data_IF_337182832965
#
_entry.id   IF_337182832965
#
_cell.length_a   1.000
_cell.length_b   1.000
_cell.length_c   1.000
_cell.angle_alpha   90.00
_cell.angle_beta   90.00
_cell.angle_gamma   90.00
#
_symmetry.space_group_name_H-M   'P 1'
#
loop_
_entity.id
_entity.type
_entity.pdbx_description
1 polymer ?
#
# COMPACT_ATOMS: atom_id res chain seq x y z
N UNK A 1 72.05 64.70 38.33
CA UNK A 1 71.80 64.33 39.38
C UNK A 1 70.08 63.44 39.03
N UNK A 2 70.15 61.83 38.85
CA UNK A 2 68.79 61.10 38.44
C UNK A 2 68.35 60.70 39.86
N UNK A 3 67.17 61.53 39.99
CA UNK A 3 66.13 61.24 41.17
C UNK A 3 65.58 59.87 40.84
N UNK A 4 66.00 59.03 40.94
CA UNK A 4 65.25 57.72 41.16
C UNK A 4 64.22 58.09 42.26
N UNK A 5 63.15 58.45 42.23
CA UNK A 5 62.01 58.19 43.50
C UNK A 5 61.20 57.13 43.76
N UNK A 6 61.71 56.02 44.25
CA UNK A 6 61.34 54.85 44.60
C UNK A 6 59.89 55.04 45.49
N UNK A 7 58.78 54.73 44.81
CA UNK A 7 57.66 54.46 45.11
C UNK A 7 57.24 54.29 46.46
N UNK A 8 56.79 54.53 47.95
CA UNK A 8 56.66 53.94 49.04
C UNK A 8 55.72 52.94 49.17
N UNK A 9 55.53 51.44 49.74
CA UNK A 9 55.02 50.36 49.63
C UNK A 9 53.54 50.80 49.30
N UNK A 10 53.26 51.92 50.09
CA UNK A 10 51.77 52.09 50.19
C UNK A 10 51.26 52.83 48.56
N UNK A 11 51.95 52.91 48.35
CA UNK A 11 51.72 53.73 46.84
C UNK A 11 51.53 52.89 45.98
N UNK A 12 52.39 51.83 45.45
CA UNK A 12 52.62 50.85 44.89
C UNK A 12 51.21 49.74 45.16
N UNK A 13 51.05 49.54 46.32
CA UNK A 13 49.88 49.12 46.23
C UNK A 13 48.40 49.81 45.95
N UNK A 14 48.54 50.84 46.19
CA UNK A 14 47.04 52.06 45.38
C UNK A 14 47.03 51.95 44.05
N UNK A 15 48.44 52.16 42.88
CA UNK A 15 48.85 52.31 41.39
C UNK A 15 48.25 50.57 41.36
N UNK A 16 48.62 49.47 41.57
CA UNK A 16 48.23 48.13 41.43
C UNK A 16 46.87 48.37 41.71
N UNK A 17 46.12 48.73 42.57
CA UNK A 17 44.50 48.49 43.09
C UNK A 17 43.63 49.11 41.92
N UNK A 18 44.14 50.46 41.66
CA UNK A 18 43.36 51.26 40.89
C UNK A 18 43.83 50.38 39.14
N UNK A 19 45.22 49.91 38.65
CA UNK A 19 45.05 49.16 37.88
C UNK A 19 44.20 47.80 37.35
N UNK A 20 44.37 47.47 38.55
CA UNK A 20 43.42 45.88 38.51
C UNK A 20 41.75 46.26 38.34
N UNK A 21 41.09 47.56 38.97
CA UNK A 21 40.03 48.14 38.88
C UNK A 21 39.61 48.72 37.22
N UNK A 22 40.51 49.17 36.67
CA UNK A 22 40.44 49.85 35.44
C UNK A 22 40.61 48.14 34.16
N UNK A 23 41.43 47.25 34.52
CA UNK A 23 41.74 46.12 33.88
C UNK A 23 40.18 45.60 34.34
N UNK A 24 39.52 45.20 35.04
CA UNK A 24 38.41 45.03 35.56
C UNK A 24 37.03 45.48 34.62
N UNK A 25 37.19 47.11 34.65
CA UNK A 25 36.25 47.51 33.90
C UNK A 25 36.59 47.79 32.50
N UNK A 26 37.30 47.42 31.82
CA UNK A 26 38.15 47.53 30.63
C UNK A 26 37.19 45.94 29.83
N UNK A 27 37.54 44.59 30.69
CA UNK A 27 37.05 43.33 30.65
C UNK A 27 35.40 43.17 30.80
N UNK A 28 35.17 44.17 31.43
CA UNK A 28 33.98 43.95 31.59
C UNK A 28 32.84 44.31 30.32
N UNK A 29 33.52 46.05 29.58
CA UNK A 29 33.10 46.54 28.73
C UNK A 29 33.73 46.00 27.47
N UNK A 30 34.95 45.31 27.57
CA UNK A 30 35.13 44.49 26.56
C UNK A 30 34.17 42.85 25.94
N UNK A 31 33.83 42.34 27.34
CA UNK A 31 33.19 41.38 27.24
C UNK A 31 31.34 41.38 26.78
N UNK A 32 31.32 43.01 27.46
CA UNK A 32 29.88 43.31 27.34
C UNK A 32 29.70 43.46 25.41
N UNK A 33 30.83 44.12 24.82
CA UNK A 33 31.27 44.72 23.45
C UNK A 33 30.83 43.15 22.57
N UNK A 34 31.94 42.46 23.06
CA UNK A 34 31.86 40.98 22.25
C UNK A 34 30.54 40.39 22.27
N UNK A 35 29.71 40.33 23.34
CA UNK A 35 28.72 39.77 23.43
C UNK A 35 27.26 40.43 22.84
N UNK A 36 27.10 42.01 23.18
CA UNK A 36 26.27 43.07 22.45
C UNK A 36 26.53 42.97 20.99
N UNK A 37 27.71 42.42 20.32
CA UNK A 37 27.83 42.88 18.81
C UNK A 37 27.26 42.38 17.78
N UNK A 38 26.62 41.42 18.43
CA UNK A 38 26.18 40.38 16.61
C UNK A 38 24.98 40.58 16.35
N UNK A 39 24.73 40.75 15.02
CA UNK A 39 23.39 41.06 14.43
C UNK A 39 22.35 40.32 14.50
N UNK A 40 21.38 41.23 14.42
CA UNK A 40 20.38 40.88 14.89
C UNK A 40 19.39 41.12 13.22
N UNK A 41 18.83 39.54 13.07
CA UNK A 41 17.81 39.04 11.97
C UNK A 41 16.16 39.31 12.47
N UNK A 42 15.40 39.59 11.51
CA UNK A 42 13.86 39.26 11.61
C UNK A 42 13.78 37.67 11.62
N UNK A 43 12.89 36.77 12.15
CA UNK A 43 12.16 35.88 12.01
C UNK A 43 11.68 35.33 10.56
N UNK A 44 12.15 34.93 9.81
CA UNK A 44 11.40 34.78 8.04
C UNK A 44 10.09 33.89 8.77
N UNK A 45 9.20 33.69 8.06
CA UNK A 45 7.58 32.75 7.87
C UNK A 45 8.31 31.41 7.64
N UNK A 46 8.23 30.14 8.10
CA UNK A 46 8.67 28.48 7.58
C UNK A 46 7.16 27.76 7.88
N UNK A 47 6.22 27.95 8.66
CA UNK A 47 5.17 27.46 8.36
C UNK A 47 4.76 26.91 6.59
N UNK A 48 4.53 25.70 6.12
CA UNK A 48 3.81 25.43 5.12
C UNK A 48 5.56 25.00 3.86
N UNK A 49 6.26 25.57 4.50
CA UNK A 49 7.71 25.47 3.60
C UNK A 49 8.46 23.96 4.15
N UNK A 50 9.01 23.22 3.00
CA UNK A 50 9.62 21.88 2.98
C UNK A 50 11.14 22.22 4.16
N UNK A 51 11.14 21.20 4.85
CA UNK A 51 12.94 21.90 5.39
C UNK A 51 14.22 22.16 4.83
N UNK A 52 14.20 21.94 3.80
CA UNK A 52 15.09 22.16 2.87
C UNK A 52 15.05 23.13 2.33
N UNK A 53 14.03 23.97 1.61
CA UNK A 53 13.43 25.47 1.53
C UNK A 53 13.20 25.94 2.40
N UNK A 54 13.09 26.26 4.22
CA UNK A 54 13.46 26.53 5.60
C UNK A 54 14.61 26.95 5.19
N UNK A 55 15.62 25.58 5.39
CA UNK A 55 17.29 25.60 5.46
C UNK A 55 17.89 26.86 4.88
N UNK A 56 17.05 26.91 3.18
CA UNK A 56 17.12 27.75 2.41
C UNK A 56 17.19 29.06 2.74
N UNK A 57 16.48 29.41 3.29
CA UNK A 57 15.53 30.55 3.86
C UNK A 57 16.57 30.80 5.14
N UNK A 58 17.09 29.84 6.11
CA UNK A 58 17.63 30.63 7.21
C UNK A 58 18.98 30.72 7.11
N UNK A 59 19.37 30.31 6.02
CA UNK A 59 20.87 29.95 5.95
C UNK A 59 21.80 31.37 6.05
N UNK A 60 21.48 32.39 5.01
CA UNK A 60 21.95 33.45 4.69
C UNK A 60 21.78 34.49 5.74
N UNK A 61 20.62 33.98 7.05
CA UNK A 61 20.63 34.60 8.29
C UNK A 61 21.34 34.35 9.45
N UNK A 62 22.59 33.39 9.38
CA UNK A 62 23.26 32.53 9.77
C UNK A 62 22.30 31.74 11.10
N UNK A 63 20.94 31.66 10.96
CA UNK A 63 20.33 30.81 11.74
C UNK A 63 20.25 29.47 11.34
N UNK A 64 20.40 28.69 12.86
CA UNK A 64 20.32 26.94 12.57
C UNK A 64 18.90 26.33 12.45
N UNK A 65 18.78 25.21 11.94
CA UNK A 65 17.29 24.88 12.38
C UNK A 65 17.34 23.66 12.81
N UNK A 66 16.46 23.07 13.72
CA UNK A 66 16.71 22.03 14.59
C UNK A 66 14.99 21.54 14.53
N UNK A 67 14.39 20.36 14.43
CA UNK A 67 13.48 19.53 14.79
C UNK A 67 13.43 19.18 15.62
N UNK A 68 12.14 19.38 16.03
CA UNK A 68 11.93 19.38 18.03
C UNK A 68 11.07 17.97 18.01
N UNK A 69 9.88 18.01 17.28
CA UNK A 69 9.29 17.15 17.01
C UNK A 69 8.18 16.77 15.25
N UNK A 70 7.33 15.92 15.71
CA UNK A 70 6.10 15.86 14.65
C UNK A 70 4.71 15.07 15.09
N UNK A 71 3.92 15.72 14.56
CA UNK A 71 2.85 16.04 14.31
C UNK A 71 1.60 15.79 13.25
N UNK A 72 0.79 15.39 13.28
CA UNK A 72 -0.21 14.90 12.48
C UNK A 72 -1.02 16.33 12.10
N UNK A 73 -1.07 16.30 10.85
CA UNK A 73 -1.90 17.51 10.19
C UNK A 73 -2.63 17.32 8.95
N UNK A 74 -3.82 17.54 8.62
CA UNK A 74 -4.52 17.22 7.45
C UNK A 74 -4.58 18.28 6.42
N UNK A 75 -4.01 19.02 6.50
CA UNK A 75 -3.98 20.72 6.29
C UNK A 75 -2.44 21.09 5.94
N UNK A 76 -1.05 20.98 6.85
CA UNK A 76 -0.38 20.73 6.04
C UNK A 76 0.70 19.67 5.14
N UNK A 77 1.47 19.78 4.17
CA UNK A 77 1.99 18.76 3.84
C UNK A 77 2.71 17.94 4.57
N UNK A 78 2.82 16.36 4.69
CA UNK A 78 4.46 15.87 5.28
C UNK A 78 5.53 16.44 5.03
N UNK A 79 6.32 16.85 6.01
CA UNK A 79 7.87 16.92 5.73
C UNK A 79 7.63 18.25 5.73
N UNK A 80 6.46 19.36 5.86
CA UNK A 80 6.66 20.57 6.09
C UNK A 80 6.67 20.63 7.45
N UNK A 81 7.13 22.34 7.69
CA UNK A 81 6.97 23.09 8.81
C UNK A 81 5.87 23.26 9.27
N UNK A 82 5.16 22.47 9.96
CA UNK A 82 3.69 22.87 11.23
C UNK A 82 3.85 24.34 11.64
N UNK A 83 4.81 24.64 12.67
CA UNK A 83 5.05 25.09 13.57
C UNK A 83 6.40 25.71 13.68
N UNK A 84 7.22 26.69 13.96
CA UNK A 84 8.06 27.37 14.32
C UNK A 84 8.20 27.94 15.80
N UNK A 85 9.58 27.74 16.20
CA UNK A 85 9.97 28.77 17.42
C UNK A 85 11.04 29.12 17.64
N UNK A 86 11.42 30.24 17.08
CA UNK A 86 10.56 31.83 17.59
C UNK A 86 9.71 31.90 16.26
N UNK A 87 8.36 32.78 16.54
CA UNK A 87 7.39 32.88 15.93
C UNK A 87 8.28 33.78 14.45
N UNK A 88 7.29 33.89 13.11
CA UNK A 88 7.93 34.84 12.42
C UNK A 88 7.71 36.46 13.19
N UNK A 89 8.27 37.23 12.33
CA UNK A 89 8.79 38.54 12.72
C UNK A 89 9.42 39.20 14.00
N UNK A 90 10.07 37.59 14.50
CA UNK A 90 10.48 37.87 16.35
C UNK A 90 12.26 38.41 15.73
N UNK A 91 12.27 39.39 16.21
CA UNK A 91 13.91 39.72 16.17
C UNK A 91 14.62 38.64 17.13
N UNK A 92 15.64 38.27 16.26
CA UNK A 92 16.41 37.03 16.95
C UNK A 92 18.19 37.38 16.78
N UNK A 93 18.70 37.26 17.25
CA UNK A 93 20.52 37.37 17.33
C UNK A 93 20.77 36.56 16.47
N UNK A 94 22.14 36.03 14.75
CA UNK A 94 22.50 35.74 14.46
C UNK A 94 23.23 34.19 15.26
N UNK A 95 23.19 32.93 14.88
CA UNK A 95 23.37 32.04 15.34
C UNK A 95 22.27 31.44 16.56
N UNK A 96 21.35 31.95 16.13
CA UNK A 96 20.06 31.33 17.02
C UNK A 96 19.78 30.05 16.23
N UNK A 97 19.19 28.90 17.29
CA UNK A 97 18.30 28.00 16.84
C UNK A 97 16.80 27.89 16.58
N UNK A 98 16.57 27.96 15.39
CA UNK A 98 14.77 28.01 15.56
C UNK A 98 14.71 26.64 15.75
N UNK A 99 13.20 26.43 16.40
CA UNK A 99 12.78 24.55 16.61
C UNK A 99 11.86 24.74 15.95
N UNK A 100 11.68 23.66 14.91
CA UNK A 100 10.03 23.62 14.11
C UNK A 100 9.90 22.13 14.47
N UNK A 101 8.22 22.21 14.27
CA UNK A 101 7.48 21.14 14.24
C UNK A 101 7.31 20.26 12.97
N UNK A 102 7.56 19.28 12.87
CA UNK A 102 7.23 18.82 11.44
C UNK A 102 5.94 17.98 10.65
N UNK A 103 4.90 18.07 10.00
CA UNK A 103 4.14 18.00 9.57
C UNK A 103 4.17 16.22 9.27
N UNK A 104 3.73 15.52 9.95
CA UNK A 104 3.58 14.22 9.11
C UNK A 104 2.15 13.56 8.51
N UNK A 105 1.52 15.13 8.28
CA UNK A 105 0.47 14.57 7.07
C UNK A 105 -0.55 14.12 7.94
N UNK A 106 -1.97 14.30 7.19
CA UNK A 106 -2.75 13.31 7.74
C UNK A 106 -2.70 11.94 8.24
N UNK A 107 -3.45 11.70 9.48
CA UNK A 107 -3.16 10.55 10.21
C UNK A 107 -4.19 9.11 8.70
N UNK A 108 -3.25 8.09 8.97
CA UNK A 108 -3.60 7.43 7.66
C UNK A 108 -3.76 5.87 8.61
N UNK A 109 -4.61 5.11 7.87
CA UNK A 109 -5.73 4.23 8.06
C UNK A 109 -5.30 3.07 6.79
N UNK A 110 -6.01 1.70 7.19
CA UNK A 110 -5.76 0.57 6.01
C UNK A 110 -7.55 0.46 5.84
N UNK A 111 -7.52 0.07 4.55
CA UNK A 111 -9.13 0.19 3.57
C UNK A 111 -8.90 -1.46 3.90
N UNK A 112 -10.13 -1.77 5.21
CA UNK A 112 -10.16 -2.85 5.29
C UNK A 112 -11.00 -3.96 4.34
N UNK A 113 -10.38 -5.03 3.90
CA UNK A 113 -11.24 -6.06 2.71
C UNK A 113 -12.68 -6.62 3.30
N UNK A 114 -13.88 -5.93 2.65
CA UNK A 114 -15.02 -5.91 2.25
C UNK A 114 -15.76 -6.65 1.26
N UNK A 115 -15.18 -6.72 0.70
CA UNK A 115 -16.03 -7.18 -0.98
C UNK A 115 -16.18 -9.23 -0.28
N UNK A 116 -17.46 -9.54 -0.71
CA UNK A 116 -17.95 -10.55 0.00
C UNK A 116 -18.90 -10.42 1.09
N UNK A 117 -18.98 -9.02 1.52
CA UNK A 117 -19.37 -9.47 2.53
C UNK A 117 -21.37 -8.85 2.36
N UNK A 118 -22.23 -8.87 3.60
CA UNK A 118 -23.14 -7.70 3.21
C UNK A 118 -22.93 -6.73 3.51
N UNK A 119 -23.37 -6.08 2.96
CA UNK A 119 -23.78 -4.11 3.09
C UNK A 119 -23.48 -3.32 4.33
N UNK A 120 -24.54 -4.07 5.44
CA UNK A 120 -24.48 -3.77 6.40
C UNK A 120 -23.22 -4.11 7.42
N UNK A 121 -22.58 -4.88 7.26
CA UNK A 121 -21.24 -5.65 7.49
C UNK A 121 -20.36 -4.98 7.52
N UNK A 122 -20.63 -4.62 5.97
CA UNK A 122 -18.94 -3.87 5.49
C UNK A 122 -19.16 -2.62 6.11
N UNK A 123 -20.40 -1.95 6.20
CA UNK A 123 -20.50 -0.41 6.70
C UNK A 123 -20.20 -0.52 8.14
N UNK A 124 -20.06 -1.75 9.01
CA UNK A 124 -20.06 -1.48 10.47
C UNK A 124 -18.19 -1.56 10.47
N UNK A 125 -17.52 -2.66 9.41
CA UNK A 125 -16.40 -2.87 9.59
C UNK A 125 -15.03 -1.51 8.86
N UNK A 126 -16.09 -1.04 8.02
CA UNK A 126 -14.90 0.63 7.89
C UNK A 126 -15.19 1.38 9.00
N UNK A 127 -16.14 1.65 9.72
CA UNK A 127 -16.98 2.46 10.90
C UNK A 127 -15.62 2.35 12.41
N UNK A 128 -15.34 0.71 12.15
CA UNK A 128 -14.43 0.09 13.11
C UNK A 128 -13.06 0.31 12.71
N UNK A 129 -12.60 0.60 11.30
CA UNK A 129 -11.19 0.97 10.88
C UNK A 129 -11.45 2.75 10.65
N UNK A 130 -12.01 3.75 11.35
CA UNK A 130 -12.78 5.09 11.22
C UNK A 130 -12.67 5.71 9.65
N UNK A 131 -13.31 4.57 8.90
CA UNK A 131 -13.32 5.00 7.34
C UNK A 131 -14.76 5.33 7.25
N UNK A 132 -15.53 5.72 6.08
CA UNK A 132 -17.01 5.95 5.94
C UNK A 132 -17.44 5.17 4.42
N UNK A 133 -18.68 4.83 4.85
CA UNK A 133 -19.11 4.51 3.22
C UNK A 133 -19.49 5.33 2.53
N UNK A 134 -18.62 5.27 1.43
CA UNK A 134 -18.94 6.42 0.19
C UNK A 134 -20.63 6.40 -1.01
N UNK A 135 -19.96 6.54 -1.78
CA UNK A 135 -21.12 5.80 -3.47
C UNK A 135 -21.40 4.35 -2.88
N UNK A 136 -22.28 4.43 -3.02
CA UNK A 136 -23.06 2.80 -2.99
C UNK A 136 -23.82 2.78 -4.18
N UNK A 137 -22.54 2.09 -5.91
CA UNK A 137 -23.13 1.67 -6.95
C UNK A 137 -24.07 -0.02 -6.60
N UNK A 138 -24.92 -0.25 -7.40
CA UNK A 138 -25.32 -1.18 -8.08
C UNK A 138 -25.00 -1.83 -9.18
N UNK A 139 -24.53 -3.39 -9.22
CA UNK A 139 -24.69 -4.01 -10.32
C UNK A 139 -24.88 -5.58 -10.43
N UNK A 140 -25.20 -6.31 -11.13
CA UNK A 140 -26.04 -7.49 -11.60
C UNK A 140 -24.97 -8.71 -11.48
N UNK A 141 -25.19 -9.74 -10.17
CA UNK A 141 -24.33 -10.38 -10.35
C UNK A 141 -25.15 -12.30 -10.35
N UNK A 142 -24.01 -13.32 -10.97
CA UNK A 142 -24.47 -14.24 -11.46
C UNK A 142 -24.64 -15.17 -10.32
N UNK A 143 -23.09 -14.71 -9.02
CA UNK A 143 -22.88 -15.46 -7.90
C UNK A 143 -23.42 -15.06 -6.54
N UNK A 144 -23.64 -13.75 -6.46
CA UNK A 144 -23.68 -13.10 -5.15
C UNK A 144 -24.90 -12.68 -5.06
N UNK A 145 -25.65 -13.02 -3.92
CA UNK A 145 -27.04 -12.67 -3.54
C UNK A 145 -27.25 -10.86 -3.22
N UNK A 146 -28.76 -10.36 -3.46
CA UNK A 146 -28.38 -9.16 -3.74
C UNK A 146 -28.12 -8.20 -2.09
N UNK A 147 -27.57 -7.53 -2.28
CA UNK A 147 -26.60 -6.90 -1.36
C UNK A 147 -25.47 -7.09 -0.74
N UNK A 148 -24.73 -7.88 -1.05
CA UNK A 148 -23.64 -8.28 -1.09
C UNK A 148 -22.48 -7.33 -1.72
N UNK A 149 -21.75 -6.81 -0.93
CA UNK A 149 -20.27 -6.29 -1.52
C UNK A 149 -19.73 -6.96 -3.10
N UNK A 150 -19.93 -6.62 -4.35
CA UNK A 150 -19.00 -7.20 -5.53
C UNK A 150 -17.79 -6.59 -5.50
N UNK A 151 -17.13 -4.85 -5.36
CA UNK A 151 -15.86 -4.51 -5.31
C UNK A 151 -16.13 -3.17 -4.03
N UNK A 152 -14.93 -3.19 -3.95
CA UNK A 152 -14.67 -1.51 -3.18
C UNK A 152 -13.39 -0.43 -3.94
N UNK A 153 -13.73 0.65 -3.21
CA UNK A 153 -12.10 1.23 -4.05
C UNK A 153 -12.35 2.52 -2.59
N UNK A 154 -11.61 2.61 -1.93
CA UNK A 154 -10.01 1.90 -2.29
C UNK A 154 -10.04 0.68 -2.22
N UNK A 155 -9.06 -0.53 -2.74
CA UNK A 155 -8.60 -1.61 -2.15
C UNK A 155 -8.42 -2.34 -1.15
N UNK A 156 -8.76 -3.23 -0.71
CA UNK A 156 -8.36 -4.01 0.52
C UNK A 156 -7.05 -3.54 0.57
N UNK A 157 -6.29 -3.63 2.41
CA UNK A 157 -4.89 -2.89 2.27
C UNK A 157 -4.53 -2.00 2.20
N UNK A 158 -5.18 -1.00 1.15
CA UNK A 158 -5.22 0.64 0.58
C UNK A 158 -4.53 1.32 1.84
N UNK A 159 -3.68 1.60 1.98
CA UNK A 159 -3.69 2.72 3.00
C UNK A 159 -4.07 4.34 2.70
N UNK A 160 -5.21 4.47 3.28
CA UNK A 160 -6.11 6.05 3.06
C UNK A 160 -5.95 6.79 4.39
N UNK A 161 -6.17 8.21 4.23
CA UNK A 161 -6.74 8.86 4.98
C UNK A 161 -7.55 8.82 6.29
N UNK A 162 -7.39 8.94 7.34
CA UNK A 162 -8.98 8.48 8.22
C UNK A 162 -9.82 9.11 7.49
N UNK A 163 -11.02 8.62 8.21
CA UNK A 163 -12.21 8.94 7.76
C UNK A 163 -12.57 9.53 5.76
N UNK A 164 -11.89 8.93 5.21
CA UNK A 164 -11.75 8.62 3.39
C UNK A 164 -12.93 7.80 3.57
N UNK A 165 -13.56 7.90 2.31
CA UNK A 165 -14.37 7.28 1.75
C UNK A 165 -14.21 6.04 0.87
N UNK A 166 -15.01 4.76 1.16
CA UNK A 166 -14.84 3.65 0.53
C UNK A 166 -15.81 3.49 -0.01
N UNK A 167 -15.84 4.06 -1.70
CA UNK A 167 -17.02 3.42 -2.37
C UNK A 167 -17.45 1.90 -2.39
N UNK A 168 -18.24 1.49 -3.10
CA UNK A 168 -18.65 0.24 -3.14
C UNK A 168 -19.75 -0.44 -3.99
N UNK A 169 -19.84 -1.02 -4.94
CA UNK A 169 -20.17 -1.42 -5.94
C UNK A 169 -20.95 -2.52 -5.01
N UNK A 170 -22.32 -3.05 -4.84
CA UNK A 170 -22.94 -4.21 -4.58
C UNK A 170 -23.93 -5.05 -5.59
N UNK A 171 -23.96 -6.06 -5.09
CA UNK A 171 -25.07 -7.28 -5.68
C UNK A 171 -26.77 -6.65 -6.13
N UNK A 172 -26.94 -6.34 -7.06
CA UNK A 172 -28.79 -5.87 -7.38
C UNK A 172 -29.35 -7.52 -7.13
N UNK A 173 -28.21 -8.59 -7.10
CA UNK A 173 -28.81 -10.28 -7.74
C UNK A 173 -28.98 -10.58 -8.86
N UNK A 174 -29.73 -11.31 -9.24
CA UNK A 174 -29.82 -11.90 -10.94
C UNK A 174 -30.42 -11.16 -11.82
N UNK A 175 -29.78 -11.00 -12.92
CA UNK A 175 -30.00 -10.11 -14.15
C UNK A 175 -31.64 -10.30 -14.39
N UNK A 176 -32.14 -8.62 -14.54
CA UNK A 176 -33.73 -9.37 -15.02
C UNK A 176 -33.46 -9.79 -16.76
N UNK A 177 -34.41 -10.29 -16.69
CA UNK A 177 -34.99 -10.69 -18.12
C UNK A 177 -34.38 -9.80 -19.57
N UNK A 178 -33.46 -10.56 -20.19
CA UNK A 178 -33.18 -9.87 -21.16
C UNK A 178 -31.40 -8.83 -21.40
N UNK A 179 -31.55 -8.82 -20.14
CA UNK A 179 -30.09 -8.97 -19.63
C UNK A 179 -29.09 -10.09 -19.55
N UNK A 180 -28.15 -10.13 -20.58
CA UNK A 180 -26.88 -11.60 -20.26
C UNK A 180 -25.70 -11.08 -19.41
N UNK A 181 -25.49 -11.91 -18.71
CA UNK A 181 -24.43 -11.49 -18.14
C UNK A 181 -23.27 -12.75 -18.72
N UNK A 182 -21.59 -12.07 -18.46
CA UNK A 182 -20.56 -13.22 -18.96
C UNK A 182 -20.93 -14.27 -17.69
N UNK A 183 -20.78 -15.05 -17.84
CA UNK A 183 -20.06 -16.67 -16.58
C UNK A 183 -18.77 -16.54 -15.95
N UNK A 184 -18.80 -16.60 -15.05
CA UNK A 184 -17.36 -17.09 -14.82
C UNK A 184 -17.11 -18.60 -15.25
N UNK A 185 -15.89 -18.55 -16.62
CA UNK A 185 -15.89 -20.03 -17.17
C UNK A 185 -14.22 -20.21 -16.78
N UNK A 186 -13.44 -19.65 -15.61
CA UNK A 186 -12.50 -19.74 -15.72
C UNK A 186 -12.07 -21.03 -15.33
N UNK A 187 -11.29 -22.07 -15.44
CA UNK A 187 -11.30 -23.08 -15.14
C UNK A 187 -12.19 -24.17 -15.35
N UNK A 188 -13.17 -23.92 -15.64
CA UNK A 188 -14.25 -24.65 -16.73
C UNK A 188 -13.86 -25.19 -17.91
N UNK A 189 -14.54 -26.31 -17.87
CA UNK A 189 -14.08 -27.00 -19.65
C UNK A 189 -15.15 -26.13 -20.51
N UNK A 190 -14.55 -25.96 -22.02
CA UNK A 190 -14.78 -25.11 -23.22
C UNK A 190 -16.51 -25.60 -23.42
N UNK A 191 -16.72 -26.96 -23.26
CA UNK A 191 -18.26 -27.91 -23.80
C UNK A 191 -19.28 -26.70 -22.63
N UNK A 192 -19.22 -26.51 -21.31
CA UNK A 192 -19.95 -25.67 -20.76
C UNK A 192 -20.01 -24.22 -21.17
N UNK A 193 -18.99 -23.58 -21.80
CA UNK A 193 -19.33 -22.25 -22.49
C UNK A 193 -19.75 -22.11 -23.83
N UNK A 194 -19.37 -23.44 -24.46
CA UNK A 194 -20.03 -23.62 -25.95
C UNK A 194 -21.47 -23.89 -25.80
N UNK A 195 -22.13 -24.54 -24.28
CA UNK A 195 -23.22 -24.87 -24.33
C UNK A 195 -24.35 -23.49 -23.80
N UNK A 196 -23.36 -22.74 -23.34
CA UNK A 196 -24.22 -21.28 -23.03
C UNK A 196 -24.26 -20.68 -23.87
N UNK A 197 -22.83 -20.53 -24.57
CA UNK A 197 -23.00 -19.45 -25.83
C UNK A 197 -24.06 -19.79 -26.81
N UNK A 198 -24.60 -20.99 -27.33
CA UNK A 198 -25.65 -21.68 -28.43
C UNK A 198 -26.91 -21.16 -27.71
N UNK A 199 -26.94 -21.25 -26.34
CA UNK A 199 -28.32 -20.86 -25.76
C UNK A 199 -28.55 -20.00 -25.35
N UNK A 200 -27.58 -18.83 -24.97
CA UNK A 200 -27.76 -17.70 -25.34
C UNK A 200 -27.26 -16.22 -26.77
N UNK A 201 -27.41 -17.20 -27.84
CA UNK A 201 -27.59 -16.74 -29.09
C UNK A 201 -26.19 -15.86 -29.13
N UNK A 202 -24.86 -16.17 -28.47
CA UNK A 202 -23.54 -15.60 -29.06
C UNK A 202 -22.31 -16.61 -29.32
N UNK A 203 -21.87 -15.61 -30.02
CA UNK A 203 -20.70 -16.02 -30.75
C UNK A 203 -19.63 -15.83 -30.07
N UNK A 204 -19.08 -17.61 -29.37
CA UNK A 204 -17.66 -17.89 -28.57
C UNK A 204 -16.60 -17.84 -29.68
N UNK A 205 -15.80 -17.47 -29.72
CA UNK A 205 -14.27 -17.69 -30.51
C UNK A 205 -13.78 -18.32 -29.38
N UNK A 206 -12.28 -19.44 -29.64
CA UNK A 206 -11.57 -20.45 -29.52
C UNK A 206 -10.24 -19.98 -29.62
N UNK A 207 -8.94 -19.26 -28.61
CA UNK A 207 -8.05 -19.99 -28.98
C UNK A 207 -7.22 -20.71 -27.67
N UNK A 208 -6.27 -21.52 -28.81
CA UNK A 208 -5.92 -22.48 -28.18
C UNK A 208 -4.19 -22.25 -27.59
N UNK A 209 -4.19 -22.44 -26.34
CA UNK A 209 -2.45 -22.37 -25.84
C UNK A 209 -1.90 -23.47 -25.90
N UNK A 210 -0.69 -24.08 -26.36
CA UNK A 210 -0.63 -25.16 -26.44
C UNK A 210 0.74 -25.66 -25.49
N UNK A 211 0.91 -24.48 -24.61
CA UNK A 211 1.71 -24.43 -23.31
C UNK A 211 1.15 -24.93 -22.05
N UNK A 212 -0.21 -25.04 -21.89
CA UNK A 212 -1.04 -24.86 -20.92
C UNK A 212 -1.21 -26.06 -20.16
N UNK A 213 -0.42 -26.60 -18.69
CA UNK A 213 0.24 -27.95 -18.31
C UNK A 213 -1.89 -28.01 -17.57
N UNK A 214 -2.83 -27.55 -17.69
CA UNK A 214 -3.92 -28.37 -17.89
C UNK A 214 -4.72 -28.71 -19.16
N UNK A 215 -5.66 -29.47 -18.33
CA UNK A 215 -6.73 -30.64 -19.24
C UNK A 215 -7.06 -30.20 -20.43
N UNK A 216 -6.96 -30.77 -21.60
CA UNK A 216 -7.59 -30.64 -23.34
C UNK A 216 -8.88 -29.85 -22.75
N UNK A 217 -9.00 -28.19 -23.41
CA UNK A 217 -10.24 -27.67 -23.33
C UNK A 217 -10.69 -26.85 -21.99
N UNK A 218 -9.19 -27.00 -21.36
CA UNK A 218 -10.00 -26.36 -19.76
C UNK A 218 -9.70 -24.60 -20.24
N UNK A 219 -10.52 -23.59 -20.16
CA UNK A 219 -11.17 -22.24 -20.31
C UNK A 219 -9.74 -21.67 -18.98
N UNK A 220 -8.64 -20.96 -19.62
CA UNK A 220 -7.38 -20.36 -19.19
C UNK A 220 -8.19 -18.58 -19.08
N UNK A 221 -8.26 -17.88 -19.67
CA UNK A 221 -9.05 -16.72 -19.77
C UNK A 221 -10.01 -16.74 -20.62
N UNK A 222 -10.98 -15.66 -20.05
CA UNK A 222 -12.07 -15.22 -21.31
C UNK A 222 -12.18 -13.91 -21.43
N UNK A 223 -12.63 -13.28 -22.59
CA UNK A 223 -12.40 -11.86 -22.81
C UNK A 223 -13.12 -11.02 -21.80
N UNK A 224 -14.33 -11.39 -21.56
CA UNK A 224 -15.08 -10.56 -20.72
C UNK A 224 -14.80 -10.94 -19.18
N UNK A 225 -14.77 -10.14 -18.38
CA UNK A 225 -14.66 -10.61 -16.70
C UNK A 225 -15.85 -11.21 -16.30
N UNK A 226 -16.23 -11.88 -15.16
CA UNK A 226 -17.40 -12.46 -14.51
C UNK A 226 -17.89 -11.38 -14.40
N UNK A 227 -19.59 -12.01 -14.36
CA UNK A 227 -20.85 -10.29 -14.38
C UNK A 227 -20.42 -9.35 -15.04
N UNK A 228 -20.09 -9.51 -16.49
CA UNK A 228 -19.70 -7.95 -16.92
C UNK A 228 -20.97 -8.38 -18.15
N UNK A 229 -21.89 -7.36 -18.44
CA UNK A 229 -23.32 -7.13 -19.01
C UNK A 229 -22.35 -7.53 -20.83
N UNK A 230 -22.93 -7.79 -21.35
CA UNK A 230 -23.13 -8.22 -22.90
C UNK A 230 -24.38 -7.44 -23.74
N UNK A 231 -22.89 -7.22 -24.70
CA UNK A 231 -24.12 -6.42 -26.06
C UNK A 231 -24.19 -7.46 -26.56
N UNK A 232 -25.24 -7.26 -27.73
CA UNK A 232 -25.94 -7.82 -28.87
C UNK A 232 -24.91 -8.44 -29.44
N UNK A 233 -24.29 -7.29 -30.25
CA UNK A 233 -22.81 -7.35 -30.99
C UNK A 233 -21.96 -7.84 -30.84
N UNK A 234 -21.56 -8.55 -28.90
CA UNK A 234 -20.30 -8.47 -28.56
C UNK A 234 -19.82 -9.54 -28.86
N UNK A 235 -18.15 -9.93 -29.18
CA UNK A 235 -17.55 -10.77 -29.36
C UNK A 235 -17.35 -11.97 -28.32
N UNK A 236 -17.32 -12.46 -27.62
CA UNK A 236 -16.75 -13.43 -26.56
C UNK A 236 -15.74 -14.05 -27.41
N UNK A 237 -14.75 -14.21 -26.45
CA UNK A 237 -13.58 -15.22 -26.66
C UNK A 237 -13.17 -15.92 -25.53
N UNK A 238 -12.62 -17.23 -25.57
CA UNK A 238 -12.08 -17.69 -24.24
C UNK A 238 -10.32 -18.14 -24.84
N UNK A 239 -9.80 -18.48 -24.15
CA UNK A 239 -8.36 -19.58 -24.19
C UNK A 239 -8.44 -20.52 -23.33
N UNK A 240 -8.29 -21.33 -24.04
CA UNK A 240 -8.30 -22.56 -23.80
C UNK A 240 -6.50 -23.62 -23.38
N UNK A 241 -6.41 -24.68 -23.02
CA UNK A 241 -5.59 -25.28 -22.76
C UNK A 241 -6.04 -26.60 -24.05
N UNK A 242 -4.39 -26.89 -24.86
CA UNK A 242 -4.43 -27.30 -26.12
C UNK A 242 -3.69 -28.58 -26.15
N UNK A 243 -2.79 -28.36 -25.19
CA UNK A 243 -1.46 -29.35 -25.05
C UNK A 243 -1.84 -30.77 -24.98
N UNK A 244 -2.43 -30.75 -23.52
CA UNK A 244 -2.72 -32.39 -22.62
C UNK A 244 -3.96 -32.56 -23.00
N UNK A 245 -4.05 -34.10 -23.42
CA UNK A 245 -4.86 -35.13 -23.90
C UNK A 245 -5.71 -34.27 -24.85
N UNK A 246 -5.77 -34.40 -26.24
CA UNK A 246 -6.76 -34.36 -27.01
C UNK A 246 -7.63 -35.19 -27.10
N UNK A 247 -8.84 -35.01 -27.72
CA UNK A 247 -9.82 -35.79 -27.86
C UNK A 247 -9.82 -36.85 -29.05
N UNK A 248 -9.83 -38.26 -28.91
CA UNK A 248 -8.59 -39.15 -29.67
C UNK A 248 -7.91 -39.78 -28.79
N UNK A 249 -6.91 -39.49 -27.81
CA UNK A 249 -5.91 -40.09 -27.21
C UNK A 249 -7.19 -41.09 -25.98
N UNK A 250 -7.21 -42.05 -26.03
CA UNK A 250 -7.80 -42.43 -25.08
C UNK A 250 -8.25 -42.17 -23.70
N UNK A 251 -9.26 -41.66 -23.54
CA UNK A 251 -10.01 -41.51 -22.07
C UNK A 251 -9.44 -41.40 -20.83
N UNK A 252 -8.52 -40.33 -20.60
CA UNK A 252 -8.16 -39.93 -19.48
C UNK A 252 -9.58 -39.15 -18.55
N UNK A 253 -9.43 -39.89 -17.69
CA UNK A 253 -10.25 -38.91 -16.49
C UNK A 253 -10.24 -37.62 -16.37
N UNK A 254 -11.03 -36.61 -16.16
CA UNK A 254 -10.78 -35.30 -15.32
C UNK A 254 -11.12 -35.46 -14.09
N UNK A 255 -10.66 -35.26 -13.35
CA UNK A 255 -10.53 -35.43 -11.83
C UNK A 255 -10.69 -34.14 -11.01
N UNK A 256 -11.49 -33.49 -10.81
CA UNK A 256 -11.06 -32.35 -9.75
C UNK A 256 -10.90 -32.12 -8.43
N UNK A 257 -9.61 -32.00 -8.45
CA UNK A 257 -8.98 -32.04 -7.17
C UNK A 257 -9.39 -30.65 -6.30
N UNK A 258 -9.02 -30.75 -5.30
CA UNK A 258 -9.67 -30.27 -3.86
C UNK A 258 -8.57 -30.25 -3.17
N UNK A 259 -7.99 -28.60 -2.70
CA UNK A 259 -7.14 -28.32 -1.72
C UNK A 259 -7.61 -27.35 -1.11
N UNK A 260 -7.66 -27.54 0.71
CA UNK A 260 -7.70 -26.38 1.33
C UNK A 260 -6.62 -25.92 2.03
N UNK A 261 -6.37 -24.57 1.40
CA UNK A 261 -4.71 -24.14 2.69
C UNK A 261 -5.29 -24.69 3.83
N UNK A 262 -3.94 -24.69 4.81
CA UNK A 262 -4.19 -25.09 5.92
C UNK A 262 -4.31 -23.91 7.24
N UNK A 263 -4.78 -23.84 7.87
CA UNK A 263 -4.93 -22.76 8.90
C UNK A 263 -3.48 -22.01 9.44
N UNK A 264 -3.50 -20.76 9.48
CA UNK A 264 -2.48 -20.39 9.89
C UNK A 264 -2.35 -18.58 10.37
N UNK A 265 -1.64 -18.00 10.71
CA UNK A 265 -1.72 -16.77 10.94
C UNK A 265 -1.05 -15.75 9.75
N UNK A 266 -0.86 -15.87 8.28
CA UNK A 266 -0.51 -15.10 7.67
C UNK A 266 -0.97 -15.63 6.25
N UNK A 267 -0.51 -15.30 4.76
CA UNK A 267 -0.98 -15.95 3.41
C UNK A 267 0.52 -16.96 3.45
N UNK A 268 0.22 -17.99 2.56
CA UNK A 268 1.32 -18.76 2.05
C UNK A 268 1.31 -18.82 0.52
N UNK A 269 2.14 -18.76 0.05
CA UNK A 269 2.38 -18.91 -1.54
C UNK A 269 1.96 -20.76 -1.53
N UNK A 270 1.23 -20.95 -2.07
CA UNK A 270 0.69 -22.03 -2.56
C UNK A 270 1.27 -22.38 -3.66
N UNK A 271 1.85 -23.68 -4.07
CA UNK A 271 2.36 -24.30 -5.40
C UNK A 271 1.91 -25.37 -5.57
N UNK A 272 1.07 -25.60 -6.47
CA UNK A 272 0.57 -27.43 -6.84
C UNK A 272 1.38 -27.72 -8.16
N UNK A 273 1.78 -28.63 -8.15
CA UNK A 273 2.53 -29.38 -9.50
C UNK A 273 2.01 -30.85 -9.58
N UNK A 274 1.45 -31.37 -10.82
CA UNK A 274 1.40 -32.55 -10.77
C UNK A 274 2.29 -33.18 -11.81
N UNK A 275 2.36 -34.37 -11.42
CA UNK A 275 3.95 -34.84 -12.15
C UNK A 275 3.59 -36.17 -12.65
N UNK A 276 3.43 -36.42 -14.01
CA UNK A 276 3.20 -37.81 -14.97
C UNK A 276 4.01 -38.26 -15.94
N UNK A 277 3.86 -38.94 -16.97
CA UNK A 277 4.33 -39.53 -17.74
C UNK A 277 4.97 -37.93 -18.94
N UNK A 278 4.13 -36.72 -19.00
CA UNK A 278 4.62 -35.86 -19.61
C UNK A 278 5.62 -34.68 -19.09
N UNK A 279 6.00 -35.44 -17.42
CA UNK A 279 6.96 -34.29 -16.53
C UNK A 279 6.56 -34.19 -15.86
N UNK A 280 7.25 -33.08 -14.68
CA UNK A 280 6.62 -31.72 -14.02
C UNK A 280 5.66 -30.81 -14.72
N UNK A 281 4.60 -30.23 -14.14
CA UNK A 281 3.73 -29.08 -14.55
C UNK A 281 3.47 -28.55 -13.46
N UNK A 282 3.36 -27.14 -13.40
CA UNK A 282 2.77 -26.62 -12.42
C UNK A 282 1.60 -26.27 -13.10
N UNK A 283 0.17 -26.27 -11.60
CA UNK A 283 -1.30 -26.18 -12.23
C UNK A 283 -1.35 -24.39 -11.80
N UNK A 284 -0.82 -24.50 -9.80
CA UNK A 284 -1.20 -23.46 -9.41
C UNK A 284 0.33 -22.85 -8.82
N UNK A 285 0.36 -21.56 -9.02
CA UNK A 285 1.44 -21.45 -8.36
C UNK A 285 0.69 -19.54 -7.46
N UNK A 286 0.80 -19.03 -6.12
CA UNK A 286 0.42 -17.68 -5.28
C UNK A 286 0.20 -17.51 -4.30
N UNK A 287 0.04 -16.27 -3.87
CA UNK A 287 -0.53 -15.92 -2.19
C UNK A 287 -2.03 -16.80 -2.18
N UNK A 288 -1.98 -17.29 -0.55
CA UNK A 288 -3.30 -17.82 -0.36
C UNK A 288 -3.60 -17.65 0.80
N UNK A 289 -5.02 -17.28 1.20
CA UNK A 289 -5.12 -16.90 2.76
C UNK A 289 -5.09 -18.63 3.48
N UNK A 290 -5.38 -18.21 4.53
CA UNK A 290 -5.28 -19.71 5.72
C UNK A 290 -6.96 -19.84 5.22
N UNK A 291 -7.53 -21.08 5.45
CA UNK A 291 -8.53 -21.90 4.98
C UNK A 291 -9.12 -21.60 3.62
N UNK A 292 -8.48 -20.94 2.81
CA UNK A 292 -8.86 -20.68 1.60
C UNK A 292 -8.89 -21.89 0.31
N UNK A 293 -10.30 -22.29 -0.16
CA UNK A 293 -9.93 -23.43 -1.22
C UNK A 293 -9.72 -23.37 -2.68
N UNK A 294 -8.71 -24.70 -2.74
CA UNK A 294 -8.18 -24.51 -4.34
C UNK A 294 -8.67 -25.76 -5.40
N UNK A 295 -9.70 -25.39 -6.14
CA UNK A 295 -10.17 -26.34 -7.15
C UNK A 295 -9.49 -26.16 -8.50
N UNK A 296 -8.55 -27.32 -9.17
CA UNK A 296 -8.51 -27.57 -9.92
C UNK A 296 -9.07 -28.48 -11.30
N UNK A 297 -9.20 -28.44 -12.44
CA UNK A 297 -9.24 -30.39 -12.89
C UNK A 297 -7.77 -30.46 -13.40
N UNK A 298 -7.81 -32.14 -13.26
CA UNK A 298 -6.88 -32.30 -13.15
C UNK A 298 -7.39 -33.84 -14.33
N UNK A 299 -6.16 -34.02 -15.19
CA UNK A 299 -6.24 -34.58 -16.00
C UNK A 299 -5.41 -35.73 -15.57
N UNK A 300 -6.20 -37.27 -14.95
CA UNK A 300 -5.53 -38.37 -14.54
C UNK A 300 -4.65 -39.73 -15.96
N UNK A 301 -3.47 -39.45 -15.86
CA UNK A 301 -2.72 -39.63 -16.91
C UNK A 301 -1.76 -40.66 -15.82
N UNK A 302 -2.05 -41.85 -16.36
CA UNK A 302 -1.53 -43.28 -15.62
C UNK A 302 -0.36 -43.08 -15.18
N UNK A 303 -0.45 -43.19 -13.74
CA UNK A 303 0.72 -42.80 -12.96
C UNK A 303 1.03 -41.27 -12.19
N UNK A 304 -0.27 -40.23 -12.82
CA UNK A 304 0.17 -39.24 -11.90
C UNK A 304 0.10 -38.44 -10.80
N UNK A 305 0.73 -38.14 -10.29
CA UNK A 305 0.69 -37.47 -8.80
C UNK A 305 0.69 -36.21 -8.58
N UNK A 306 -0.07 -35.44 -7.17
CA UNK A 306 -0.12 -34.19 -7.40
C UNK A 306 0.98 -33.76 -6.07
N UNK A 307 1.77 -32.97 -6.33
CA UNK A 307 2.86 -32.43 -5.18
C UNK A 307 1.88 -31.12 -4.47
N UNK A 308 2.52 -30.85 -3.32
CA UNK A 308 1.82 -29.67 -2.87
C UNK A 308 2.65 -28.72 -2.27
N UNK A 309 3.25 -27.82 -2.41
CA UNK A 309 4.20 -26.90 -1.81
C UNK A 309 3.72 -25.71 -0.89
N UNK A 310 4.08 -25.48 -0.12
CA UNK A 310 4.05 -24.50 1.24
C UNK A 310 5.33 -23.61 1.17
N UNK A 311 5.18 -22.40 0.76
CA UNK A 311 6.26 -21.32 0.82
C UNK A 311 7.55 -22.16 0.54
N UNK A 312 7.41 -23.03 -0.51
CA UNK A 312 7.92 -23.65 -1.38
C UNK A 312 8.90 -24.93 -0.36
N UNK A 313 7.99 -25.40 0.50
CA UNK A 313 8.13 -26.62 1.32
C UNK A 313 7.35 -27.71 0.26
N UNK A 314 7.69 -28.87 0.40
CA UNK A 314 6.71 -30.30 -0.07
C UNK A 314 5.90 -30.47 1.47
N UNK A 315 4.43 -30.26 1.26
CA UNK A 315 4.00 -30.38 2.44
C UNK A 315 2.39 -31.88 2.32
N UNK A 316 2.52 -31.94 0.88
CA UNK A 316 1.48 -33.51 0.69
C UNK A 316 1.61 -33.63 -0.50
N UNK A 317 1.54 -34.86 -0.69
CA UNK A 317 1.58 -35.55 -2.11
C UNK A 317 0.65 -36.72 -2.36
N UNK A 318 -0.09 -36.74 -3.45
CA UNK A 318 -1.47 -37.62 -3.40
C UNK A 318 -1.29 -38.37 -4.76
N UNK A 319 -1.83 -39.43 -4.95
CA UNK A 319 -1.55 -39.83 -6.14
C UNK A 319 -3.08 -40.03 -6.52
N UNK A 320 -3.27 -39.56 -7.73
CA UNK A 320 -4.33 -39.56 -8.64
C UNK A 320 -5.23 -40.67 -8.75
#
# INVERSE_FOLDING_TARGET
MIFKGELRPLETVLVGLLLAVIVFFLLQWGIAGVIHARRTQTMPELKGRSISAALDQLAPLNIGLRKEGQEFNNTVAIGSVLRQYPPAGTVVREGKIVRVVVSQGGESVLSPAIVGLPLRNAEMLLRQNQLVLGEVNEAYSLRFEKGVVLSQEPKAESSVERAAMVNVTVSGGQPPAGVLLMPDFLRKNVREAQSWANAAGVSLGEKKDMTSPFPYGTILSQSLPADAVLSVDERVSVVISGKVGKPGEAGLAVKNFHYEVPQGSAESLVRIVVSDKYGDRELFNGLRRPGSKIDLPIQETGGAQVKIFLNGILVDERNL
#
